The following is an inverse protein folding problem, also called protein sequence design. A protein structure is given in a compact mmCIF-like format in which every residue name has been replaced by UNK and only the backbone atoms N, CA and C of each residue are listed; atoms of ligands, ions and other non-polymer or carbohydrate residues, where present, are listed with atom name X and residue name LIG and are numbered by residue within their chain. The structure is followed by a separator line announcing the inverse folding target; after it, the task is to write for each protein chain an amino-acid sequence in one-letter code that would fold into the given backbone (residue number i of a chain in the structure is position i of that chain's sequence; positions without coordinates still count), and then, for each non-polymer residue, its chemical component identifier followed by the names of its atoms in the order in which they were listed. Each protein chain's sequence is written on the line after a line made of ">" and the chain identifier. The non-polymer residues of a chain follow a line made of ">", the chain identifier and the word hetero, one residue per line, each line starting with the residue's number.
data_IF_509647594579
#
_entry.id   IF_509647594579
#
_cell.length_a   1.000
_cell.length_b   1.000
_cell.length_c   1.000
_cell.angle_alpha   90.00
_cell.angle_beta   90.00
_cell.angle_gamma   90.00
#
_symmetry.space_group_name_H-M   'P 1'
#
loop_
_entity.id
_entity.type
_entity.pdbx_description
1 polymer ?
#
# COMPACT_ATOMS: atom_id res chain seq x y z
N UNK A 1 -6.20 -14.91 -11.16
CA UNK A 1 -5.97 -13.69 -10.41
C UNK A 1 -5.29 -13.12 -10.74
N UNK A 2 -5.56 -11.58 -10.90
CA UNK A 2 -5.76 -10.90 -12.19
C UNK A 2 -4.40 -9.84 -11.37
N UNK A 3 -3.47 -9.47 -11.84
CA UNK A 3 -2.42 -8.43 -10.81
C UNK A 3 -2.08 -7.44 -11.79
N UNK A 4 -3.15 -6.38 -11.47
CA UNK A 4 -3.20 -5.51 -12.00
C UNK A 4 -1.93 -4.86 -11.70
N UNK A 5 -0.96 -4.82 -12.48
CA UNK A 5 0.65 -4.15 -13.11
C UNK A 5 -0.06 -2.70 -13.00
N UNK A 6 0.32 -1.84 -11.44
CA UNK A 6 -0.08 -0.73 -11.27
C UNK A 6 1.04 0.67 -11.61
N UNK A 7 2.30 0.10 -12.27
CA UNK A 7 3.80 1.00 -12.38
C UNK A 7 2.71 2.38 -13.75
N UNK A 8 1.94 2.32 -14.41
CA UNK A 8 1.37 3.61 -15.16
C UNK A 8 0.59 4.20 -14.44
N UNK A 9 -0.30 3.59 -13.30
CA UNK A 9 -1.38 4.00 -12.83
C UNK A 9 -0.96 5.16 -11.59
N UNK A 10 0.38 4.19 -11.05
CA UNK A 10 0.54 5.10 -9.69
C UNK A 10 1.36 6.32 -10.05
N UNK A 11 1.62 6.63 -11.18
CA UNK A 11 2.47 8.58 -11.49
C UNK A 11 1.52 9.33 -10.95
N UNK A 12 0.18 9.26 -11.36
CA UNK A 12 -0.97 10.16 -10.90
C UNK A 12 -1.22 9.73 -9.67
N UNK A 13 -1.11 8.80 -9.25
CA UNK A 13 -1.73 8.82 -7.68
C UNK A 13 -0.39 9.33 -6.59
N UNK A 14 0.51 9.00 -7.00
CA UNK A 14 1.88 9.51 -5.99
C UNK A 14 1.75 10.78 -6.12
N UNK A 15 1.54 11.76 -7.36
CA UNK A 15 1.48 12.87 -7.74
C UNK A 15 0.32 13.79 -6.47
N UNK A 16 -1.11 13.29 -6.17
CA UNK A 16 -2.06 12.86 -5.71
C UNK A 16 -1.26 12.97 -3.76
N UNK A 17 -0.58 12.07 -3.85
CA UNK A 17 -0.21 11.47 -2.42
C UNK A 17 0.80 12.14 -1.76
N UNK A 18 1.77 12.77 -2.87
CA UNK A 18 2.85 13.50 -2.58
C UNK A 18 2.78 15.09 -1.64
N UNK A 19 1.30 15.05 -1.71
CA UNK A 19 0.99 16.37 -0.82
C UNK A 19 0.30 15.87 0.06
N UNK A 20 -0.05 14.49 0.21
CA UNK A 20 -0.55 14.23 1.56
C UNK A 20 0.28 13.32 2.75
N UNK A 21 -0.03 13.92 4.03
CA UNK A 21 0.84 13.53 4.91
C UNK A 21 1.27 12.08 5.31
N UNK A 22 2.27 11.54 5.82
CA UNK A 22 2.04 10.11 5.86
C UNK A 22 1.38 9.57 7.32
N UNK A 23 1.35 10.79 8.59
CA UNK A 23 0.69 10.74 9.45
C UNK A 23 -1.27 10.42 9.36
N UNK A 24 -1.84 10.32 7.94
CA UNK A 24 -2.87 9.91 7.77
C UNK A 24 -3.19 8.06 8.03
N UNK A 25 -4.42 7.67 8.55
CA UNK A 25 -4.82 6.51 8.43
C UNK A 25 -4.92 5.45 7.42
N UNK A 26 -4.61 4.53 7.20
CA UNK A 26 -4.73 3.47 6.45
C UNK A 26 -6.47 3.57 5.67
N UNK A 27 -7.36 3.76 6.47
CA UNK A 27 -8.81 4.34 5.94
C UNK A 27 -8.77 5.12 4.86
N UNK A 28 -8.01 6.03 4.57
CA UNK A 28 -7.93 6.95 3.40
C UNK A 28 -7.39 6.26 2.22
N UNK A 29 -6.75 5.46 2.49
CA UNK A 29 -5.70 4.05 1.08
C UNK A 29 -7.48 3.77 0.96
N UNK A 30 -8.22 3.11 1.71
CA UNK A 30 -9.19 2.14 2.15
C UNK A 30 -10.15 3.02 0.98
N UNK A 31 -10.95 4.33 1.49
CA UNK A 31 -11.82 5.78 0.47
C UNK A 31 -11.46 5.42 -0.81
N UNK A 32 -9.96 5.46 -1.13
CA UNK A 32 -9.26 5.82 -2.51
C UNK A 32 -9.50 4.65 -2.95
N UNK A 33 -9.55 3.57 -3.06
CA UNK A 33 -9.83 1.85 -3.21
C UNK A 33 -11.22 1.97 -3.36
N UNK A 34 -11.91 1.81 -2.38
CA UNK A 34 -13.50 1.66 -2.91
C UNK A 34 -13.91 2.82 -3.65
N UNK A 35 -13.72 4.16 -3.66
CA UNK A 35 -13.78 5.15 -5.03
C UNK A 35 -13.21 4.80 -6.36
N UNK A 36 -11.98 4.54 -6.56
CA UNK A 36 -11.70 3.61 -7.34
C UNK A 36 -12.16 2.23 -8.29
N UNK A 37 -12.80 1.69 -7.56
CA UNK A 37 -13.29 0.51 -8.23
C UNK A 37 -14.97 0.40 -8.04
N UNK A 38 -15.15 1.28 -7.86
CA UNK A 38 -16.88 1.69 -7.50
C UNK A 38 -18.05 1.02 -6.25
N UNK A 39 -17.05 0.86 -5.57
CA UNK A 39 -17.63 0.27 -4.25
C UNK A 39 -17.94 1.52 -3.36
N UNK A 40 -19.57 0.76 -2.64
CA UNK A 40 -20.18 1.60 -2.03
C UNK A 40 -19.54 2.48 -0.75
N UNK A 41 -18.58 1.77 -0.47
CA UNK A 41 -18.04 1.92 1.04
C UNK A 41 -16.98 1.36 1.45
N UNK A 42 -15.77 1.92 2.05
CA UNK A 42 -14.24 1.27 2.04
C UNK A 42 -14.52 0.86 3.27
N UNK A 43 -15.59 0.43 3.72
CA UNK A 43 -15.93 -0.89 4.84
C UNK A 43 -15.52 -2.07 4.00
N UNK A 44 -15.91 -2.17 2.90
CA UNK A 44 -15.87 -3.29 2.29
C UNK A 44 -14.09 -3.02 1.56
N UNK A 45 -13.54 -2.83 1.60
CA UNK A 45 -11.97 -2.94 1.40
C UNK A 45 -11.51 -3.17 2.62
N UNK A 46 -10.54 -3.96 2.16
CA UNK A 46 -8.94 -4.60 3.23
C UNK A 46 -7.66 -4.11 2.47
N UNK A 47 -7.30 -3.33 3.53
CA UNK A 47 -6.04 -3.20 3.27
C UNK A 47 -4.93 -4.13 4.08
N UNK A 48 -3.95 -4.73 3.20
CA UNK A 48 -2.91 -5.72 3.21
C UNK A 48 -1.41 -5.28 3.14
N UNK A 49 -0.22 -5.40 4.14
CA UNK A 49 0.61 -5.19 4.09
C UNK A 49 1.14 -6.74 4.24
N UNK A 50 2.27 -7.13 3.78
CA UNK A 50 3.24 -8.22 3.23
C UNK A 50 2.24 -9.45 3.98
N UNK A 51 0.80 -9.40 3.04
CA UNK A 51 -0.15 -10.36 3.01
C UNK A 51 -0.93 -10.43 4.49
N UNK A 52 -0.94 -9.60 5.65
CA UNK A 52 -1.97 -9.37 6.73
C UNK A 52 -2.75 -8.25 6.27
N UNK A 53 -3.82 -8.12 7.13
CA UNK A 53 -4.67 -7.31 6.65
C UNK A 53 -4.33 -5.71 8.12
N UNK A 54 -4.44 -4.92 7.66
CA UNK A 54 -4.05 -3.57 8.23
C UNK A 54 -5.15 -3.10 9.20
N UNK A 55 -5.23 -2.97 10.31
CA UNK A 55 -6.46 -2.10 10.73
C UNK A 55 -6.38 -0.33 10.36
N UNK A 56 -7.78 -0.49 10.02
CA UNK A 56 -7.94 1.37 9.55
C UNK A 56 -7.41 2.48 10.01
N UNK A 57 -7.28 2.16 11.20
CA UNK A 57 -6.43 3.46 12.13
C UNK A 57 -5.22 3.58 12.47
N UNK A 58 -4.63 2.55 11.53
CA UNK A 58 -3.08 2.29 11.75
C UNK A 58 -2.59 3.52 10.50
N UNK A 59 -1.73 4.48 11.11
CA UNK A 59 -1.08 5.24 10.38
C UNK A 59 -0.25 5.00 9.28
N UNK A 60 0.55 5.58 8.38
CA UNK A 60 0.94 5.36 7.05
C UNK A 60 2.25 5.22 7.40
N UNK A 61 2.90 6.06 7.97
CA UNK A 61 4.26 6.23 8.69
C UNK A 61 4.50 5.03 9.69
N UNK A 62 3.78 4.32 10.16
CA UNK A 62 4.12 2.81 11.39
C UNK A 62 4.03 1.68 9.80
N UNK A 63 3.17 1.92 8.97
CA UNK A 63 3.89 0.81 7.87
C UNK A 63 5.21 1.09 7.39
N UNK A 64 5.43 2.34 6.83
CA UNK A 64 6.72 2.66 5.98
C UNK A 64 7.94 2.49 7.02
N UNK A 65 7.59 2.71 8.81
CA UNK A 65 8.89 2.01 9.56
C UNK A 65 9.13 0.64 9.84
N UNK A 66 7.86 -0.48 9.92
CA UNK A 66 8.03 -1.47 9.98
C UNK A 66 8.28 -2.45 8.49
N UNK A 67 7.95 -1.55 7.30
CA UNK A 67 8.96 -1.87 5.83
C UNK A 67 10.17 -1.32 5.72
N UNK A 68 10.89 -0.55 6.79
CA UNK A 68 12.31 -0.15 6.59
C UNK A 68 12.88 -0.95 7.60
N UNK A 69 12.23 -1.52 8.25
CA UNK A 69 12.97 -2.61 9.79
C UNK A 69 12.69 -4.15 9.10
N UNK A 70 11.99 -4.07 7.93
CA UNK A 70 11.72 -5.85 7.51
C UNK A 70 13.05 -5.69 5.78
N UNK A 71 13.10 -4.67 5.78
CA UNK A 71 14.31 -4.69 4.77
C UNK A 71 15.64 -5.29 5.41
N UNK A 72 16.52 -6.37 4.68
CA UNK A 72 17.72 -6.55 5.15
C UNK A 72 18.44 -5.34 5.54
N UNK A 73 19.15 -5.06 6.62
CA UNK A 73 19.95 -4.20 6.97
C UNK A 73 21.23 -4.63 5.71
N UNK A 74 21.38 -3.01 5.46
CA UNK A 74 22.65 -2.29 4.46
C UNK A 74 23.64 -2.41 5.25
N UNK A 75 24.70 -3.83 5.02
CA UNK A 75 25.57 -4.05 5.92
C UNK A 75 26.77 -3.18 4.69
N UNK A 76 26.28 -2.94 2.92
CA UNK A 76 27.16 -2.09 2.15
C UNK A 76 25.91 -0.92 2.26
N UNK A 77 26.45 -0.12 1.85
CA UNK A 77 25.67 0.99 1.20
C UNK A 77 24.99 0.45 -0.24
N UNK A 78 23.46 0.57 -0.44
CA UNK A 78 22.94 -0.13 -1.55
C UNK A 78 22.95 -0.08 -2.78
N UNK A 79 24.30 -0.50 -3.25
CA UNK A 79 24.56 -0.54 -4.55
C UNK A 79 23.70 -0.85 -5.77
N UNK A 80 22.69 0.22 -6.32
CA UNK A 80 21.79 0.12 -6.98
C UNK A 80 22.39 -0.38 -8.20
N UNK A 81 22.50 -2.14 -8.57
CA UNK A 81 23.16 -2.22 -9.63
C UNK A 81 21.95 -2.53 -10.81
N UNK A 82 22.33 -2.17 -12.08
CA UNK A 82 21.79 -2.11 -13.61
C UNK A 82 20.96 -3.52 -13.58
N UNK A 83 19.08 -3.55 -12.63
CA UNK A 83 18.81 -4.67 -12.61
C UNK A 83 18.10 -5.01 -11.12
N UNK A 84 18.41 -4.40 -10.08
CA UNK A 84 17.24 -3.99 -9.28
C UNK A 84 16.19 -3.71 -9.36
N UNK A 85 15.34 -4.18 -8.48
CA UNK A 85 13.68 -4.31 -8.94
C UNK A 85 13.38 -3.14 -8.13
N UNK A 86 12.23 -2.34 -8.59
CA UNK A 86 11.71 -1.23 -7.80
C UNK A 86 10.83 -1.40 -6.64
N UNK A 87 10.69 -3.01 -6.50
CA UNK A 87 9.82 -3.48 -5.36
C UNK A 87 11.07 -3.53 -3.99
N UNK A 88 12.42 -3.13 -4.11
CA UNK A 88 13.07 -3.08 -3.47
C UNK A 88 13.24 -1.72 -2.33
N UNK A 89 12.71 -0.79 -3.37
CA UNK A 89 12.32 0.70 -3.23
C UNK A 89 11.45 1.08 -2.50
N UNK A 90 10.25 0.31 -3.25
CA UNK A 90 8.89 1.12 -2.93
C UNK A 90 8.36 0.21 -2.06
N UNK A 91 7.15 0.69 -0.78
CA UNK A 91 6.20 -0.29 -0.05
C UNK A 91 5.11 -0.92 -0.97
N UNK A 92 5.00 -1.91 -1.04
CA UNK A 92 4.08 -2.53 -1.70
C UNK A 92 2.56 -2.47 -0.62
N UNK A 93 1.64 -2.16 -1.19
CA UNK A 93 0.05 -2.68 -0.62
C UNK A 93 -0.73 -3.19 -1.08
N UNK A 94 -1.69 -4.16 -0.98
CA UNK A 94 -2.52 -5.02 -1.53
C UNK A 94 -3.82 -4.80 -1.05
N UNK A 95 -4.75 -5.01 -1.41
CA UNK A 95 -5.92 -4.62 -0.94
C UNK A 95 -6.88 -6.11 -1.54
N UNK A 96 -7.84 -6.27 -0.75
CA UNK A 96 -8.76 -7.45 -1.25
C UNK A 96 -10.35 -6.66 -0.51
N UNK A 97 -11.19 -7.33 -1.52
CA UNK A 97 -12.82 -6.99 -1.24
C UNK A 97 -13.64 -7.98 -0.30
N UNK A 98 -13.62 -7.66 1.15
CA UNK A 98 -14.68 -7.90 2.23
C UNK A 98 -15.74 -8.31 1.75
N UNK A 99 -16.36 -9.90 2.05
CA UNK A 99 -17.29 -10.20 1.59
C UNK A 99 -17.59 -10.70 2.90
N UNK A 100 -19.13 -10.00 3.19
CA UNK A 100 -20.05 -10.14 4.37
C UNK A 100 -20.49 -11.31 4.44
N UNK A 101 -20.16 -12.08 5.05
CA UNK A 101 -20.40 -13.78 4.66
C UNK A 101 -22.16 -13.32 6.02
N UNK A 102 -22.93 -13.33 5.15
CA UNK A 102 -24.91 -13.24 5.65
C UNK A 102 -24.91 -14.42 6.34
N UNK A 103 -24.93 -14.81 7.52
CA UNK A 103 -25.23 -15.69 7.86
C UNK A 103 -26.66 -15.89 8.21
#
# INVERSE_FOLDING_TARGET
>A
MEYLNLGNRLSKFAREWERRDINIPTLIISKYVARKVDLPSEAEVEIMFQGYPVIPTLQLRHLIDLWLQTRPTPSERIQTYMGSSAKDFVMELNYARKVDFIN
#
